data_IF_923202086844
#
_entry.id   IF_923202086844
#
_cell.length_a   1.000
_cell.length_b   1.000
_cell.length_c   1.000
_cell.angle_alpha   90.00
_cell.angle_beta   90.00
_cell.angle_gamma   90.00
#
_symmetry.space_group_name_H-M   'P 1'
#
loop_
_entity.id
_entity.type
_entity.pdbx_description
1 polymer ?
#
# COMPACT_ATOMS: atom_id res chain seq x y z
N UNK A 1 27.33 8.12 -23.02
CA UNK A 1 26.24 7.74 -23.26
C UNK A 1 25.19 8.05 -21.97
N UNK A 2 24.42 8.70 -22.48
CA UNK A 2 22.87 9.03 -21.73
C UNK A 2 22.83 7.53 -21.40
N UNK A 3 22.28 7.35 -19.94
CA UNK A 3 21.32 6.20 -19.28
C UNK A 3 20.33 6.50 -20.30
N UNK A 4 19.40 5.16 -20.61
CA UNK A 4 18.01 5.26 -21.27
C UNK A 4 17.13 5.71 -19.81
N UNK A 5 16.68 6.60 -20.00
CA UNK A 5 15.71 7.91 -19.05
C UNK A 5 14.50 7.02 -19.49
N UNK A 6 14.09 5.74 -19.16
CA UNK A 6 13.23 5.29 -18.93
C UNK A 6 11.56 5.89 -19.34
N UNK A 7 11.21 6.97 -19.88
CA UNK A 7 10.66 8.14 -19.35
C UNK A 7 8.62 6.87 -19.25
N UNK A 8 8.60 7.09 -18.65
CA UNK A 8 7.32 5.97 -17.67
C UNK A 8 5.90 6.73 -18.01
N UNK A 9 5.47 6.39 -18.69
CA UNK A 9 4.30 7.04 -18.76
C UNK A 9 3.23 7.19 -17.13
N UNK A 10 2.40 8.16 -17.11
CA UNK A 10 1.22 8.01 -16.04
C UNK A 10 1.18 6.64 -15.87
N UNK A 11 -0.10 6.58 -17.13
CA UNK A 11 -0.82 5.52 -17.11
C UNK A 11 0.20 4.21 -16.74
N UNK A 12 1.28 4.06 -17.18
CA UNK A 12 2.15 3.19 -17.51
C UNK A 12 2.29 2.66 -15.84
N UNK A 13 2.71 3.70 -15.40
CA UNK A 13 3.03 3.87 -13.63
C UNK A 13 2.23 3.35 -13.29
N UNK A 14 0.42 3.49 -13.24
CA UNK A 14 -0.40 2.90 -12.94
C UNK A 14 -0.63 1.52 -12.92
N UNK A 15 -0.79 1.03 -14.16
CA UNK A 15 -1.03 -0.14 -14.20
C UNK A 15 0.32 -1.39 -13.18
N UNK A 16 1.40 -0.90 -13.40
CA UNK A 16 2.58 -1.85 -12.90
C UNK A 16 2.34 -1.12 -11.41
N UNK A 17 2.17 -0.25 -10.42
CA UNK A 17 1.73 -0.18 -9.21
C UNK A 17 0.40 -1.30 -8.86
N UNK A 18 -0.22 -1.28 -9.96
CA UNK A 18 -1.39 -2.08 -8.91
C UNK A 18 -1.11 -3.76 -9.60
N UNK A 19 -0.22 -4.22 -10.70
CA UNK A 19 0.24 -5.13 -10.43
C UNK A 19 0.72 -6.23 -9.55
N UNK A 20 1.62 -4.81 -9.26
CA UNK A 20 2.43 -4.90 -7.80
C UNK A 20 2.00 -4.93 -6.71
N UNK A 21 1.04 -4.38 -6.42
CA UNK A 21 0.04 -4.19 -5.13
C UNK A 21 -0.60 -5.75 -4.83
N UNK A 22 -1.25 -6.19 -6.45
CA UNK A 22 -2.39 -7.39 -6.23
C UNK A 22 -1.57 -8.59 -5.98
N UNK A 23 -0.03 -8.30 -6.42
CA UNK A 23 1.00 -9.69 -6.51
C UNK A 23 1.38 -9.82 -4.76
N UNK A 24 1.24 -8.28 -4.14
CA UNK A 24 1.79 -8.29 -2.81
C UNK A 24 0.72 -8.72 -1.53
N UNK A 25 -0.46 -8.47 -1.81
CA UNK A 25 -1.35 -8.95 -1.22
C UNK A 25 -1.57 -10.20 -1.21
N UNK A 26 -1.27 -11.41 -2.62
CA UNK A 26 -1.47 -12.32 -2.35
C UNK A 26 -0.59 -13.34 -1.93
N UNK A 27 0.55 -12.00 -1.80
CA UNK A 27 2.16 -13.10 -1.12
C UNK A 27 2.23 -13.21 -0.26
N UNK A 28 2.42 -11.96 0.49
CA UNK A 28 2.83 -11.10 1.25
C UNK A 28 2.43 -10.60 2.54
N UNK A 29 1.05 -9.88 1.95
CA UNK A 29 -0.06 -9.27 2.66
C UNK A 29 -1.21 -9.70 3.13
N UNK A 30 -1.65 -11.13 2.85
CA UNK A 30 -2.65 -11.72 2.92
C UNK A 30 -3.37 -11.29 4.03
N UNK A 31 -2.85 -11.10 5.34
CA UNK A 31 -3.16 -10.68 6.24
C UNK A 31 -4.44 -9.45 6.79
N UNK A 32 -3.48 -8.54 5.71
CA UNK A 32 -4.13 -7.55 5.23
C UNK A 32 -5.41 -7.40 4.81
N UNK A 33 -6.36 -8.52 4.22
CA UNK A 33 -7.18 -9.33 3.40
C UNK A 33 -7.90 -9.78 4.10
N UNK A 34 -8.21 -10.17 5.61
CA UNK A 34 -8.48 -11.17 6.43
C UNK A 34 -9.69 -9.92 7.52
N UNK A 35 -10.67 -10.46 7.87
CA UNK A 35 -11.37 -10.40 9.03
C UNK A 35 -11.46 -10.46 10.17
N UNK A 36 -10.56 -11.45 10.29
CA UNK A 36 -9.83 -11.96 11.86
C UNK A 36 -8.56 -10.79 12.32
N UNK A 37 -7.43 -11.30 11.40
CA UNK A 37 -6.74 -10.78 11.49
C UNK A 37 -6.03 -9.37 11.02
N UNK A 38 -7.09 -8.71 10.02
CA UNK A 38 -6.14 -7.70 9.21
C UNK A 38 -6.41 -6.61 9.89
N UNK A 39 -5.71 -6.26 11.11
CA UNK A 39 -5.56 -5.11 11.56
C UNK A 39 -3.86 -4.24 10.88
N UNK A 40 -3.43 -3.36 10.62
CA UNK A 40 -2.64 -2.99 9.87
C UNK A 40 -2.46 -1.79 9.00
N UNK A 41 -1.39 -1.60 7.83
CA UNK A 41 -1.29 -0.50 7.42
C UNK A 41 -0.05 -1.84 5.94
N UNK A 42 -0.63 -1.11 5.05
CA UNK A 42 -0.08 -1.04 3.20
C UNK A 42 0.35 0.55 2.51
N UNK A 43 1.93 0.14 2.84
CA UNK A 43 2.48 1.54 2.08
C UNK A 43 2.73 1.57 0.75
N UNK A 44 2.35 2.28 0.32
CA UNK A 44 3.01 2.42 -1.47
C UNK A 44 4.21 3.46 -1.55
N UNK A 45 5.13 3.76 -1.60
CA UNK A 45 6.55 4.72 -1.94
C UNK A 45 7.25 4.78 -3.44
N UNK A 46 6.34 5.88 -3.53
CA UNK A 46 6.87 6.45 -4.87
C UNK A 46 8.44 7.35 -4.42
N UNK A 47 9.22 6.98 -5.38
CA UNK A 47 10.82 7.77 -5.80
C UNK A 47 10.69 7.94 -7.22
N UNK A 48 11.15 9.13 -7.26
CA UNK A 48 11.69 9.68 -8.62
C UNK A 48 12.10 8.24 -9.27
N UNK A 49 12.26 8.31 -10.61
CA UNK A 49 13.09 6.99 -11.53
C UNK A 49 13.05 5.66 -11.00
N UNK A 50 12.16 5.45 -9.97
CA UNK A 50 12.00 4.40 -9.89
C UNK A 50 10.99 3.44 -9.42
N UNK A 51 10.57 2.50 -9.94
CA UNK A 51 9.62 1.44 -9.42
C UNK A 51 8.99 1.81 -8.10
N UNK A 52 7.63 1.69 -7.71
CA UNK A 52 7.04 2.13 -6.07
C UNK A 52 7.28 0.55 -5.64
N UNK A 53 7.69 1.09 -4.38
CA UNK A 53 8.16 0.16 -3.12
C UNK A 53 6.95 0.13 -2.38
N UNK A 54 6.01 -1.90 -1.84
CA UNK A 54 5.70 -2.01 -0.98
C UNK A 54 5.97 -2.23 0.67
N UNK A 55 5.45 -2.04 1.52
CA UNK A 55 5.35 -2.45 2.75
C UNK A 55 4.38 -2.67 3.62
N UNK A 56 4.02 -3.56 4.10
CA UNK A 56 2.64 -3.69 5.26
C UNK A 56 3.45 -4.03 6.74
N UNK A 57 2.66 -3.22 7.03
CA UNK A 57 2.58 -4.18 8.92
C UNK A 57 1.77 -4.22 9.57
N UNK A 58 1.09 -5.07 10.55
CA UNK A 58 0.49 -5.71 11.16
C UNK A 58 0.20 -5.59 12.65
N UNK A 59 -0.74 -4.93 13.09
CA UNK A 59 -0.97 -4.12 14.21
C UNK A 59 -1.78 -5.15 14.96
N UNK A 60 -0.57 -5.84 16.50
CA UNK A 60 -1.49 -6.84 17.10
C UNK A 60 -2.33 -5.95 18.06
N UNK A 61 -3.40 -6.41 18.33
CA UNK A 61 -4.45 -6.44 19.72
C UNK A 61 -4.36 -7.39 20.50
N UNK A 62 -3.52 -6.83 21.58
CA UNK A 62 -3.68 -7.78 22.69
C UNK A 62 -5.29 -8.08 22.69
N UNK A 63 -5.35 -9.51 23.37
CA UNK A 63 -6.95 -9.33 23.95
C UNK A 63 -6.54 -10.41 25.26
N UNK A 64 -7.18 -9.89 26.34
CA UNK A 64 -7.44 -10.54 27.39
C UNK A 64 -8.65 -11.31 27.61
N UNK A 65 -8.46 -12.29 28.14
CA UNK A 65 -9.39 -13.84 27.76
C UNK A 65 -9.21 -15.32 29.10
N UNK A 66 -10.31 -14.84 29.65
CA UNK A 66 -9.97 -15.46 31.25
C UNK A 66 -8.99 -15.07 32.05
N UNK A 67 -8.55 -13.69 31.91
CA UNK A 67 -7.57 -13.62 32.91
C UNK A 67 -6.15 -13.79 32.50
N UNK A 68 -5.85 -14.10 31.10
CA UNK A 68 -4.76 -13.78 30.43
C UNK A 68 -4.95 -13.61 29.48
N UNK A 69 -3.69 -13.10 29.05
CA UNK A 69 -3.50 -12.27 28.03
C UNK A 69 -3.05 -13.41 26.29
N UNK A 70 -3.88 -12.68 25.44
CA UNK A 70 -3.93 -13.62 24.29
C UNK A 70 -2.91 -12.69 23.15
N UNK A 71 -2.70 -12.73 22.63
CA UNK A 71 -1.72 -12.32 21.39
C UNK A 71 -2.10 -13.06 20.02
N UNK A 72 -2.90 -12.59 19.43
CA UNK A 72 -3.43 -13.09 17.86
C UNK A 72 -2.12 -13.02 16.59
N UNK A 73 -1.79 -13.77 16.37
CA UNK A 73 -0.47 -13.79 15.42
C UNK A 73 -1.51 -13.74 13.87
N UNK A 74 -1.03 -12.91 12.79
CA UNK A 74 -1.90 -12.96 11.12
C UNK A 74 -1.49 -13.82 11.12
N UNK A 75 -2.75 -14.65 10.57
CA UNK A 75 -2.87 -15.90 9.45
C UNK A 75 -2.22 -15.46 8.13
N UNK A 76 -1.37 -16.18 7.47
CA UNK A 76 -1.54 -16.27 5.91
C UNK A 76 -2.68 -16.88 5.04
N UNK A 77 -3.51 -16.03 5.28
CA UNK A 77 -4.99 -16.50 4.69
C UNK A 77 -5.82 -14.99 4.19
N UNK A 78 -6.56 -15.06 3.22
CA UNK A 78 -7.24 -13.52 2.72
C UNK A 78 -8.64 -14.41 2.46
N UNK A 79 -9.28 -13.40 2.24
CA UNK A 79 -10.34 -13.20 2.19
C UNK A 79 -10.53 -12.58 0.23
N UNK A 80 -11.36 -13.61 -0.40
CA UNK A 80 -11.10 -13.21 -2.16
C UNK A 80 -11.68 -11.74 -2.04
N UNK A 81 -13.34 -11.86 -1.34
CA UNK A 81 -13.89 -10.48 -1.41
C UNK A 81 -13.54 -9.18 -0.94
N UNK A 82 -13.15 -9.36 0.09
CA UNK A 82 -12.16 -8.28 0.66
C UNK A 82 -10.57 -7.98 -0.37
N UNK A 83 -9.99 -8.82 -0.62
CA UNK A 83 -9.08 -8.59 -1.79
C UNK A 83 -9.60 -8.27 -2.63
N UNK A 84 -10.81 -8.58 -3.38
CA UNK A 84 -11.00 -7.53 -4.57
C UNK A 84 -11.70 -6.06 -4.06
N UNK A 85 -12.34 -5.93 -3.05
CA UNK A 85 -12.80 -4.59 -2.56
C UNK A 85 -11.36 -3.54 -2.44
N UNK A 86 -10.23 -4.12 -1.93
CA UNK A 86 -9.09 -3.62 -1.08
C UNK A 86 -8.18 -3.01 -2.14
N UNK A 87 -8.23 -4.28 -3.44
CA UNK A 87 -7.59 -4.10 -4.91
C UNK A 87 -8.70 -2.44 -5.76
N UNK A 88 -9.73 -2.52 -5.64
CA UNK A 88 -10.36 -1.62 -6.26
C UNK A 88 -10.21 -0.15 -5.60
N UNK A 89 -10.50 -0.35 -4.44
CA UNK A 89 -10.23 1.02 -3.80
C UNK A 89 -8.84 1.33 -3.94
N UNK A 90 -7.73 0.32 -4.03
CA UNK A 90 -6.51 1.21 -3.73
C UNK A 90 -6.12 1.78 -5.32
N UNK A 91 -6.82 0.77 -6.48
CA UNK A 91 -6.86 1.64 -8.01
C UNK A 91 -7.45 2.82 -7.87
N UNK A 92 -8.29 2.53 -7.32
CA UNK A 92 -8.91 4.37 -7.71
C UNK A 92 -7.76 5.66 -6.98
N UNK A 93 -7.22 5.31 -5.64
CA UNK A 93 -6.60 6.57 -4.80
C UNK A 93 -5.03 6.55 -5.68
N UNK A 94 -4.26 5.51 -6.28
CA UNK A 94 -3.27 5.21 -6.38
C UNK A 94 -3.25 5.97 -7.79
N UNK A 95 -4.54 5.49 -8.65
CA UNK A 95 -4.87 6.24 -9.68
C UNK A 95 -5.23 8.38 -9.91
N UNK A 96 -5.51 8.28 -9.01
CA UNK A 96 -6.13 10.03 -8.53
C UNK A 96 -4.71 10.56 -8.31
N UNK A 97 -3.78 10.19 -6.91
CA UNK A 97 -2.78 10.44 -6.53
C UNK A 97 -1.36 9.87 -7.91
N UNK A 98 -1.36 9.43 -8.64
CA UNK A 98 -0.17 9.78 -9.94
C UNK A 98 -0.88 10.71 -11.38
N UNK A 99 -1.90 10.36 -11.11
CA UNK A 99 -2.66 11.49 -12.56
C UNK A 99 -2.49 12.95 -11.98
N UNK A 100 -2.91 13.06 -10.82
CA UNK A 100 -2.88 14.76 -10.51
C UNK A 100 -1.45 15.17 -10.06
N UNK A 101 -0.56 14.58 -9.86
CA UNK A 101 1.22 15.06 -9.60
C UNK A 101 1.57 15.36 -11.05
N UNK A 102 3.00 16.21 -10.82
CA UNK A 102 3.92 16.57 -12.06
C UNK A 102 4.62 15.85 -11.85
N UNK A 103 5.04 15.57 -11.01
CA UNK A 103 5.98 14.56 -10.49
C UNK A 103 5.55 13.58 -9.31
N UNK A 104 5.53 12.16 -9.46
CA UNK A 104 5.07 11.81 -8.67
C UNK A 104 5.67 10.85 -7.29
N UNK A 105 5.83 11.14 -6.43
CA UNK A 105 6.95 10.91 -5.31
C UNK A 105 6.21 11.23 -3.89
N UNK A 106 6.56 10.25 -3.00
CA UNK A 106 6.01 10.22 -1.55
C UNK A 106 5.53 8.93 -0.76
N UNK A 107 4.76 9.04 -0.34
CA UNK A 107 4.17 7.54 0.14
C UNK A 107 2.48 7.78 0.58
N UNK A 108 1.70 6.81 -0.04
CA UNK A 108 0.26 6.76 0.28
C UNK A 108 0.05 5.84 1.48
N UNK A 109 -0.50 5.60 2.57
CA UNK A 109 -0.54 4.81 3.64
C UNK A 109 -1.75 4.12 3.59
N UNK A 110 -2.04 3.06 3.52
CA UNK A 110 -3.75 2.91 3.52
C UNK A 110 -3.40 1.81 4.93
N UNK A 111 -4.46 2.13 5.98
CA UNK A 111 -4.72 1.93 6.96
C UNK A 111 -6.27 0.54 6.92
N UNK A 112 -5.59 -0.65 7.45
CA UNK A 112 -6.70 -1.87 7.08
C UNK A 112 -7.41 -2.06 8.94
N UNK A 113 -8.62 -2.00 9.09
CA UNK A 113 -9.07 -2.83 10.24
C UNK A 113 -10.38 -3.74 10.07
N UNK A 114 -9.82 -5.40 10.42
CA UNK A 114 -11.24 -6.38 10.08
C UNK A 114 -10.65 -6.63 8.62
N UNK A 115 -9.46 -6.13 8.08
CA UNK A 115 -9.00 -6.92 6.94
C UNK A 115 -10.07 -5.70 5.60
N UNK A 116 -10.45 -4.71 6.11
CA UNK A 116 -11.13 -3.35 5.08
C UNK A 116 -9.99 -2.12 5.45
N UNK A 117 -9.60 -2.07 4.39
CA UNK A 117 -9.75 -0.01 4.25
C UNK A 117 -10.32 0.97 4.75
N UNK A 118 -9.56 1.73 5.94
CA UNK A 118 -10.57 2.03 6.33
C UNK A 118 -10.71 3.85 6.26
N UNK A 119 -9.13 4.14 5.47
CA UNK A 119 -8.29 5.00 5.87
C UNK A 119 -7.10 5.14 5.20
N UNK A 120 -6.60 5.99 4.54
CA UNK A 120 -5.52 6.34 3.69
C UNK A 120 -5.43 7.82 4.43
N UNK A 121 -3.70 7.78 3.98
CA UNK A 121 -2.74 8.98 4.90
C UNK A 121 -1.77 9.44 3.40
N UNK A 122 -1.28 10.36 2.78
CA UNK A 122 -0.40 11.07 2.30
C UNK A 122 0.66 11.60 2.84
N UNK A 123 2.01 10.98 2.74
CA UNK A 123 3.21 11.74 2.95
C UNK A 123 3.68 12.37 2.15
N UNK A 124 4.19 13.09 1.97
CA UNK A 124 5.58 14.11 0.74
C UNK A 124 6.65 13.88 1.23
N UNK A 125 7.63 13.42 0.53
CA UNK A 125 8.87 13.25 1.13
C UNK A 125 9.41 14.90 -0.26
N UNK A 126 8.96 16.21 0.34
CA UNK A 126 9.67 17.21 -0.54
C UNK A 126 10.77 17.45 0.72
N UNK A 127 11.95 17.15 -0.12
CA UNK A 127 13.34 17.32 0.35
C UNK A 127 12.83 18.86 -0.70
N UNK A 128 13.21 20.04 -0.26
CA UNK A 128 13.30 21.58 -0.73
C UNK A 128 14.47 21.58 -2.12
N UNK A 129 15.02 20.90 -2.54
CA UNK A 129 16.06 21.00 -3.84
C UNK A 129 15.70 20.56 -5.23
N UNK A 130 14.40 20.34 -5.36
CA UNK A 130 13.55 19.91 -6.52
C UNK A 130 12.77 20.61 -7.21
N UNK A 131 12.92 22.07 -6.99
CA UNK A 131 12.12 23.32 -7.06
C UNK A 131 12.84 24.05 -8.17
N UNK A 132 14.18 24.37 -7.85
CA UNK A 132 15.32 24.63 -8.29
C UNK A 132 16.19 24.14 -9.80
N UNK A 133 15.52 22.91 -9.80
CA UNK A 133 16.14 22.27 -11.62
C UNK A 133 15.00 22.54 -12.48
#
# INVERSE_FOLDING_TARGET
MAKNDIYISKNELIERTMLLVGNYFVREAQDLCNEKSGNGNLEIIFAMKQNPRLNHSYNVKPEIRNGSLHISHPTKEYNEKLLRLNNEIVYSIVSIYISSKAIVQGTITFIFEKGKIIDCKFSSSFIYRDLER
#
